data_IF_049194899585
#
_entry.id   IF_049194899585
#
_cell.length_a   1.000
_cell.length_b   1.000
_cell.length_c   1.000
_cell.angle_alpha   90.00
_cell.angle_beta   90.00
_cell.angle_gamma   90.00
#
_symmetry.space_group_name_H-M   'P 1'
#
loop_
_entity.id
_entity.type
_entity.pdbx_description
1 polymer ?
#
# COMPACT_ATOMS: atom_id res chain seq x y z
N UNK A 1 15.46 -31.64 -26.48
CA UNK A 1 15.36 -30.50 -26.83
C UNK A 1 13.75 -29.94 -27.30
N UNK A 2 12.63 -29.87 -26.14
CA UNK A 2 11.18 -30.18 -26.87
C UNK A 2 11.16 -29.08 -26.62
N UNK A 3 10.55 -28.27 -27.87
CA UNK A 3 10.23 -27.05 -28.20
C UNK A 3 8.41 -27.08 -27.41
N UNK A 4 8.24 -26.08 -26.09
CA UNK A 4 7.18 -26.32 -26.02
C UNK A 4 6.15 -25.41 -27.21
N UNK A 5 5.63 -25.34 -27.94
CA UNK A 5 4.68 -24.81 -28.63
C UNK A 5 3.42 -24.26 -27.94
N UNK A 6 3.53 -23.05 -27.46
CA UNK A 6 3.15 -22.25 -26.93
C UNK A 6 1.55 -22.38 -27.99
N UNK A 7 0.42 -22.84 -27.48
CA UNK A 7 -0.96 -23.29 -28.28
C UNK A 7 -1.62 -21.43 -27.63
N UNK A 8 -0.88 -20.23 -28.93
CA UNK A 8 -1.72 -19.35 -29.21
C UNK A 8 -2.81 -18.90 -29.04
N UNK A 9 -3.67 -20.22 -29.05
CA UNK A 9 -5.25 -19.92 -28.74
C UNK A 9 -5.69 -20.18 -27.27
N UNK A 10 -4.87 -20.43 -26.07
CA UNK A 10 -5.04 -20.77 -24.87
C UNK A 10 -5.32 -19.40 -24.32
N UNK A 11 -6.27 -18.39 -23.63
CA UNK A 11 -6.33 -17.36 -22.91
C UNK A 11 -5.77 -17.01 -22.05
N UNK A 12 -4.69 -16.60 -22.05
CA UNK A 12 -3.95 -16.23 -21.07
C UNK A 12 -4.24 -15.51 -19.80
N UNK A 13 -4.94 -16.22 -19.07
CA UNK A 13 -5.66 -15.99 -17.60
C UNK A 13 -4.74 -16.45 -16.49
N UNK A 14 -4.61 -15.26 -15.95
CA UNK A 14 -3.95 -15.88 -14.99
C UNK A 14 -4.60 -16.70 -13.69
N UNK A 15 -3.84 -17.78 -12.96
CA UNK A 15 -4.41 -18.56 -11.98
C UNK A 15 -5.14 -17.62 -10.97
N UNK A 16 -6.07 -17.92 -10.60
CA UNK A 16 -7.11 -17.04 -9.65
C UNK A 16 -7.75 -18.03 -8.78
N UNK A 17 -8.34 -18.07 -7.23
CA UNK A 17 -9.02 -18.29 -6.59
C UNK A 17 -10.18 -18.96 -7.20
N UNK A 18 -10.85 -19.71 -7.31
CA UNK A 18 -12.64 -20.41 -7.46
C UNK A 18 -13.09 -19.57 -6.57
N UNK A 19 -13.82 -18.88 -6.57
CA UNK A 19 -14.78 -18.29 -5.35
C UNK A 19 -15.91 -19.60 -5.07
N UNK A 20 -15.68 -19.66 -3.47
CA UNK A 20 -16.14 -20.66 -2.82
C UNK A 20 -17.95 -20.56 -2.69
N UNK A 21 -18.86 -21.79 -2.78
CA UNK A 21 -19.94 -21.13 -2.77
C UNK A 21 -20.55 -21.05 -1.49
N UNK A 22 -19.81 -21.52 -0.37
CA UNK A 22 -19.95 -21.49 1.06
C UNK A 22 -18.88 -20.50 2.12
N UNK A 23 -19.66 -19.59 2.67
CA UNK A 23 -17.93 -19.36 3.62
C UNK A 23 -17.68 -20.17 4.40
N UNK A 24 -16.25 -19.78 4.98
CA UNK A 24 -15.24 -20.81 5.75
C UNK A 24 -15.91 -20.50 7.39
N UNK A 25 -15.49 -21.61 8.00
CA UNK A 25 -16.24 -21.96 9.31
C UNK A 25 -14.64 -21.05 9.83
N UNK A 26 -14.72 -20.45 11.51
CA UNK A 26 -13.73 -19.27 11.95
C UNK A 26 -12.28 -19.82 11.68
N UNK A 27 -12.06 -21.08 11.75
CA UNK A 27 -10.87 -21.55 12.06
C UNK A 27 -10.13 -21.26 10.64
N UNK A 28 -11.26 -21.91 9.71
CA UNK A 28 -10.50 -21.68 8.60
C UNK A 28 -10.36 -20.38 7.56
N UNK A 29 -11.27 -19.74 8.22
CA UNK A 29 -11.41 -18.48 7.54
C UNK A 29 -9.97 -17.42 8.73
N UNK A 30 -9.59 -18.08 9.15
CA UNK A 30 -8.16 -17.38 9.84
C UNK A 30 -6.97 -17.83 9.57
N UNK A 31 -7.32 -18.64 9.02
CA UNK A 31 -5.91 -19.56 8.20
C UNK A 31 -5.86 -18.87 6.80
N UNK A 32 -6.83 -18.70 6.22
CA UNK A 32 -7.46 -18.21 4.63
C UNK A 32 -7.16 -16.36 4.77
N UNK A 33 -6.96 -15.86 5.78
CA UNK A 33 -6.77 -14.24 5.92
C UNK A 33 -5.72 -14.38 6.37
N UNK A 34 -4.94 -15.51 6.93
CA UNK A 34 -3.25 -15.13 6.91
C UNK A 34 -2.51 -15.86 5.58
N UNK A 35 -2.74 -16.32 4.85
CA UNK A 35 -2.31 -17.43 3.74
C UNK A 35 -2.47 -16.44 2.42
N UNK A 36 -3.85 -16.36 2.35
CA UNK A 36 -4.28 -15.88 0.98
C UNK A 36 -5.39 -15.29 1.54
N UNK A 37 -5.85 -14.24 1.16
CA UNK A 37 -7.01 -13.45 1.48
C UNK A 37 -8.06 -13.77 0.28
N UNK A 38 -7.42 -13.79 -0.85
CA UNK A 38 -8.59 -13.80 -1.99
C UNK A 38 -9.15 -15.30 -1.84
N UNK A 39 -8.76 -16.26 -1.13
CA UNK A 39 -9.59 -17.53 -1.02
C UNK A 39 -10.97 -17.18 0.10
N UNK A 40 -10.98 -16.08 0.59
CA UNK A 40 -12.25 -15.87 1.75
C UNK A 40 -13.43 -15.25 0.82
N UNK A 41 -13.21 -15.20 -0.24
CA UNK A 41 -14.22 -14.56 -1.19
C UNK A 41 -15.41 -15.43 -1.55
N UNK A 42 -16.45 -15.70 -1.38
CA UNK A 42 -17.46 -16.62 -1.87
C UNK A 42 -17.99 -15.84 -2.88
N UNK A 43 -18.75 -16.60 -3.94
CA UNK A 43 -19.59 -16.44 -5.23
C UNK A 43 -20.53 -15.44 -4.65
N UNK A 44 -21.31 -15.04 -3.52
CA UNK A 44 -22.29 -13.75 -3.35
C UNK A 44 -21.59 -12.62 -3.40
N UNK A 45 -20.00 -12.61 -3.20
CA UNK A 45 -19.31 -11.40 -3.24
C UNK A 45 -19.46 -10.97 -4.16
N UNK A 46 -19.46 -11.73 -5.75
CA UNK A 46 -19.67 -11.36 -6.81
C UNK A 46 -20.77 -11.14 -7.48
N UNK A 47 -21.85 -11.61 -6.84
CA UNK A 47 -23.23 -11.60 -7.38
C UNK A 47 -23.99 -10.89 -6.32
N UNK A 48 -23.81 -10.51 -5.47
CA UNK A 48 -24.45 -9.44 -4.56
C UNK A 48 -24.16 -8.20 -4.37
N UNK A 49 -25.02 -7.17 -4.06
CA UNK A 49 -24.65 -5.63 -3.69
C UNK A 49 -24.19 -5.50 -2.26
N UNK A 50 -24.45 -6.31 -1.37
CA UNK A 50 -24.05 -6.31 -0.28
C UNK A 50 -24.18 -7.68 -0.14
N UNK A 51 -22.95 -8.28 0.80
CA UNK A 51 -23.14 -9.42 1.72
C UNK A 51 -22.65 -8.85 2.80
N UNK A 52 -23.34 -9.72 3.74
CA UNK A 52 -23.29 -9.58 5.52
C UNK A 52 -22.73 -11.00 5.89
N UNK A 53 -21.33 -10.71 6.93
CA UNK A 53 -20.91 -11.63 7.35
C UNK A 53 -20.80 -11.50 8.94
N UNK A 54 -20.71 -13.15 10.09
CA UNK A 54 -20.35 -13.07 11.54
C UNK A 54 -18.76 -12.87 11.21
N UNK A 55 -18.30 -12.21 11.76
CA UNK A 55 -16.94 -12.40 12.46
C UNK A 55 -17.36 -12.71 14.10
N UNK A 56 -16.14 -12.98 14.52
CA UNK A 56 -15.68 -13.18 16.30
C UNK A 56 -15.90 -11.69 16.42
N UNK A 57 -15.29 -10.62 16.14
CA UNK A 57 -15.04 -9.68 16.51
C UNK A 57 -16.48 -8.64 15.82
N UNK A 58 -17.76 -9.05 15.53
CA UNK A 58 -18.62 -8.50 14.98
C UNK A 58 -19.49 -8.73 13.45
N UNK A 59 -20.01 -7.63 13.54
CA UNK A 59 -20.70 -8.18 11.58
C UNK A 59 -20.02 -7.34 10.44
N UNK A 60 -19.71 -7.85 9.78
CA UNK A 60 -18.90 -7.41 8.56
C UNK A 60 -19.89 -7.22 7.29
N UNK A 61 -20.16 -6.40 6.36
CA UNK A 61 -20.32 -5.93 5.50
C UNK A 61 -19.56 -5.56 3.98
N UNK A 62 -19.34 -6.60 3.55
CA UNK A 62 -18.78 -6.08 2.07
C UNK A 62 -20.31 -5.50 1.17
N UNK A 63 -19.66 -4.57 0.53
CA UNK A 63 -20.47 -3.15 -0.08
C UNK A 63 -20.00 -3.24 -1.03
N UNK A 64 -20.49 -3.46 -2.75
CA UNK A 64 -20.22 -3.48 -3.99
C UNK A 64 -20.97 -3.07 -4.73
N UNK A 65 -21.87 -2.36 -4.55
CA UNK A 65 -22.88 -1.52 -5.26
C UNK A 65 -22.70 0.22 -5.17
N UNK A 66 -22.06 0.62 -5.88
CA UNK A 66 -21.92 1.96 -6.29
C UNK A 66 -22.61 3.06 -5.75
N UNK A 67 -24.26 2.64 -6.03
CA UNK A 67 -25.22 3.43 -4.49
C UNK A 67 -24.72 3.83 -3.38
N UNK A 68 -24.77 2.17 -2.85
CA UNK A 68 -24.34 2.11 -1.11
C UNK A 68 -22.82 2.38 -0.97
N UNK A 69 -21.83 2.31 -1.44
CA UNK A 69 -20.63 3.46 -1.63
C UNK A 69 -20.43 4.18 -1.07
N UNK A 70 -21.15 5.50 -2.89
CA UNK A 70 -21.67 6.28 -2.41
C UNK A 70 -22.17 6.68 -1.17
N UNK A 71 -23.29 6.48 -0.76
CA UNK A 71 -23.84 6.73 0.27
C UNK A 71 -22.87 6.66 1.86
N UNK A 72 -22.03 5.54 1.94
CA UNK A 72 -21.01 5.47 3.09
C UNK A 72 -20.21 6.40 2.86
N UNK A 73 -19.05 6.60 1.61
CA UNK A 73 -18.17 7.51 1.62
C UNK A 73 -18.62 9.01 1.34
N UNK A 74 -19.87 9.04 1.23
CA UNK A 74 -20.38 10.32 0.50
C UNK A 74 -21.27 11.44 1.47
N UNK A 75 -21.94 10.63 1.26
CA UNK A 75 -23.66 10.90 1.71
C UNK A 75 -23.94 11.01 3.20
N UNK A 76 -23.20 10.17 3.57
CA UNK A 76 -23.24 9.57 5.10
C UNK A 76 -22.34 9.26 5.99
N UNK A 77 -21.12 10.23 5.46
CA UNK A 77 -19.89 9.84 6.31
C UNK A 77 -19.66 10.00 7.57
N UNK A 78 -20.62 11.16 8.02
CA UNK A 78 -20.24 11.50 9.27
C UNK A 78 -20.58 10.59 10.47
N UNK A 79 -21.65 9.44 10.25
CA UNK A 79 -22.15 7.66 10.55
C UNK A 79 -20.91 6.71 10.29
N UNK A 80 -19.76 6.64 9.61
CA UNK A 80 -18.82 5.90 9.62
C UNK A 80 -17.29 6.43 9.75
N UNK A 81 -16.94 5.44 10.90
CA UNK A 81 -15.58 5.56 11.16
C UNK A 81 -14.88 4.68 10.69
N UNK A 82 -13.28 4.82 10.67
CA UNK A 82 -12.42 3.53 10.14
C UNK A 82 -12.16 2.63 11.39
N UNK A 83 -12.03 1.11 10.40
CA UNK A 83 -12.02 0.58 11.67
C UNK A 83 -10.93 0.22 12.33
N UNK A 84 -11.23 -0.16 13.25
CA UNK A 84 -10.60 0.05 14.54
C UNK A 84 -9.02 -1.18 14.50
N UNK A 85 -9.70 -2.12 13.61
CA UNK A 85 -8.77 -3.29 13.24
C UNK A 85 -7.96 -2.74 12.44
N UNK A 86 -8.37 -1.87 11.05
CA UNK A 86 -7.36 -1.17 10.51
C UNK A 86 -6.16 -0.62 10.87
N UNK A 87 -7.31 0.42 12.24
CA UNK A 87 -6.20 1.04 12.68
C UNK A 87 -5.33 0.64 13.33
N UNK A 88 -5.87 -0.29 14.25
CA UNK A 88 -4.49 -1.52 15.09
C UNK A 88 -3.07 -1.56 14.04
N UNK A 89 -3.80 -2.45 13.04
CA UNK A 89 -2.45 -2.87 12.19
C UNK A 89 -1.90 -1.80 11.52
N UNK A 90 -2.14 -1.03 11.11
CA UNK A 90 -1.74 0.18 10.93
C UNK A 90 -0.67 1.34 11.40
N UNK A 91 -1.60 1.32 12.53
CA UNK A 91 -0.92 2.73 14.03
C UNK A 91 0.75 2.46 13.83
N UNK A 92 0.84 1.22 14.17
CA UNK A 92 1.83 1.06 14.49
C UNK A 92 3.28 1.64 13.69
N UNK A 93 2.99 1.79 12.77
CA UNK A 93 3.96 2.33 11.61
C UNK A 93 3.24 3.48 11.18
N UNK A 94 2.22 3.65 10.72
CA UNK A 94 1.82 5.02 10.10
C UNK A 94 1.23 6.09 11.11
N UNK A 95 1.37 5.22 12.63
CA UNK A 95 1.03 6.51 13.36
C UNK A 95 0.14 7.23 13.59
N UNK A 96 -0.34 8.33 13.67
CA UNK A 96 -1.77 9.28 13.19
C UNK A 96 -1.23 9.77 11.76
N UNK A 97 -1.08 9.01 10.54
CA UNK A 97 -0.79 9.43 9.44
C UNK A 97 -2.33 9.37 9.00
N UNK A 98 -2.53 9.99 7.53
CA UNK A 98 -3.79 10.14 6.86
C UNK A 98 -4.60 9.23 6.97
N UNK A 99 -4.00 7.88 6.60
CA UNK A 99 -4.75 6.65 6.72
C UNK A 99 -4.89 6.19 8.10
N UNK A 100 -4.92 6.64 9.16
CA UNK A 100 -4.95 6.30 10.55
C UNK A 100 -5.72 7.52 11.16
N UNK A 101 -5.55 8.73 11.13
CA UNK A 101 -5.98 9.87 11.43
C UNK A 101 -7.52 9.73 11.28
N UNK A 102 -8.23 10.26 11.96
CA UNK A 102 -9.68 10.42 12.12
C UNK A 102 -10.25 11.79 12.22
N UNK A 103 -11.91 12.15 12.15
CA UNK A 103 -12.49 13.25 12.40
C UNK A 103 -11.46 14.96 11.96
N UNK A 104 -11.62 15.50 12.82
CA UNK A 104 -10.64 17.04 12.62
C UNK A 104 -8.97 16.93 12.23
N UNK A 105 -8.37 15.81 13.10
CA UNK A 105 -6.66 15.70 12.28
C UNK A 105 -6.96 15.12 10.61
N UNK A 106 -7.93 14.32 10.46
CA UNK A 106 -7.68 13.70 9.33
C UNK A 106 -7.91 15.05 7.95
N UNK A 107 -9.32 16.03 8.76
CA UNK A 107 -9.56 17.02 7.39
C UNK A 107 -8.69 17.85 7.99
N UNK A 108 -7.70 17.83 8.60
CA UNK A 108 -6.58 19.33 8.05
C UNK A 108 -5.30 18.56 7.30
N UNK A 109 -5.25 17.69 7.76
CA UNK A 109 -4.02 16.59 7.29
C UNK A 109 -4.65 16.31 5.77
N UNK A 110 -5.75 16.09 5.01
CA UNK A 110 -6.32 15.69 3.76
C UNK A 110 -6.24 17.30 3.21
N UNK A 111 -6.54 18.50 4.13
CA UNK A 111 -6.47 19.81 3.13
C UNK A 111 -5.37 20.22 2.74
N UNK A 112 -4.37 19.83 4.02
CA UNK A 112 -3.36 20.56 3.33
C UNK A 112 -2.27 19.36 2.11
N UNK A 113 -3.11 18.38 2.19
CA UNK A 113 -2.38 17.47 0.64
C UNK A 113 -2.99 17.65 -0.42
N UNK A 114 -4.22 17.50 -0.23
CA UNK A 114 -5.04 17.50 -1.51
C UNK A 114 -4.49 18.45 -2.87
N UNK A 115 -4.20 19.43 -2.15
CA UNK A 115 -3.49 20.18 -3.38
C UNK A 115 -2.26 19.46 -4.27
N UNK A 116 -1.53 18.86 -3.64
CA UNK A 116 -0.20 18.19 -3.99
C UNK A 116 -0.85 16.94 -5.20
N UNK A 117 -2.16 16.94 -5.06
CA UNK A 117 -2.72 15.93 -6.22
C UNK A 117 -3.86 16.31 -7.28
N UNK A 118 -3.39 17.63 -7.57
CA UNK A 118 -4.05 18.02 -8.38
C UNK A 118 -3.57 18.03 -9.34
N UNK A 119 -4.23 17.71 -10.87
CA UNK A 119 -4.18 17.42 -11.89
C UNK A 119 -3.04 17.69 -12.25
N UNK A 120 -2.41 19.28 -12.39
CA UNK A 120 -1.42 19.87 -12.84
C UNK A 120 -0.13 19.49 -12.07
N UNK A 121 -0.44 18.95 -10.52
CA UNK A 121 0.92 18.58 -10.42
C UNK A 121 1.37 17.32 -10.37
N UNK A 122 0.24 16.58 -10.06
CA UNK A 122 0.44 15.10 -10.90
C UNK A 122 1.50 15.23 -12.46
N UNK A 123 0.51 15.98 -13.47
CA UNK A 123 0.83 15.72 -14.36
C UNK A 123 2.46 16.71 -14.74
N UNK A 124 2.87 17.19 -13.68
CA UNK A 124 4.35 17.64 -13.53
C UNK A 124 5.10 16.66 -13.40
N UNK A 125 5.05 15.70 -12.93
CA UNK A 125 5.55 14.49 -12.72
C UNK A 125 6.06 13.52 -13.49
N UNK A 126 5.17 13.55 -14.72
CA UNK A 126 5.09 12.70 -16.07
C UNK A 126 6.67 12.63 -16.52
N UNK A 127 7.25 13.60 -16.33
CA UNK A 127 8.94 13.29 -17.42
C UNK A 127 9.62 12.24 -16.40
N UNK A 128 9.75 12.63 -14.63
CA UNK A 128 9.96 11.66 -13.68
C UNK A 128 9.62 10.39 -13.84
N UNK A 129 8.29 10.08 -14.21
CA UNK A 129 7.71 9.04 -14.10
C UNK A 129 8.14 7.89 -15.57
N UNK A 130 8.02 8.89 -16.69
CA UNK A 130 8.27 8.52 -17.75
C UNK A 130 9.85 7.52 -17.74
N UNK A 131 10.89 8.34 -17.60
CA UNK A 131 12.53 8.09 -16.76
C UNK A 131 12.56 7.07 -16.30
N UNK A 132 11.57 6.41 -15.12
CA UNK A 132 11.93 5.41 -14.49
C UNK A 132 11.00 4.25 -15.28
N UNK A 133 10.24 4.21 -15.83
CA UNK A 133 9.47 3.43 -16.90
C UNK A 133 10.36 3.11 -18.37
N UNK A 134 11.45 3.98 -18.66
CA UNK A 134 12.59 3.68 -19.97
C UNK A 134 13.56 3.11 -19.24
N UNK A 135 14.24 3.23 -17.86
CA UNK A 135 15.25 2.42 -17.17
C UNK A 135 14.73 1.20 -16.92
N UNK A 136 13.48 1.02 -16.78
CA UNK A 136 13.04 -0.98 -16.67
C UNK A 136 12.86 -1.22 -17.97
N UNK A 137 12.06 -1.09 -19.23
CA UNK A 137 12.56 -1.33 -20.15
C UNK A 137 14.05 -1.52 -21.02
N UNK A 138 14.77 -0.56 -20.14
CA UNK A 138 16.18 -1.01 -20.82
C UNK A 138 16.57 -2.28 -20.21
N UNK A 139 16.51 -2.17 -18.78
CA UNK A 139 16.87 -3.04 -17.99
C UNK A 139 15.85 -4.62 -18.44
N UNK A 140 15.28 -4.65 -19.20
CA UNK A 140 14.33 -5.97 -19.43
C UNK A 140 15.19 -6.41 -20.64
N UNK A 141 15.16 -5.32 -21.99
CA UNK A 141 15.75 -5.15 -22.78
C UNK A 141 17.28 -6.12 -23.06
N UNK A 142 18.17 -5.58 -21.71
CA UNK A 142 19.64 -6.08 -21.84
C UNK A 142 19.43 -7.69 -20.79
N UNK A 143 18.52 -8.32 -20.37
CA UNK A 143 18.41 -9.70 -20.32
C UNK A 143 17.94 -10.51 -21.41
N UNK A 144 17.87 -9.96 -22.38
CA UNK A 144 17.61 -10.80 -23.88
C UNK A 144 16.26 -11.80 -23.86
N UNK A 145 15.85 -11.99 -24.85
CA UNK A 145 14.44 -12.96 -25.28
C UNK A 145 14.77 -14.05 -24.46
N UNK A 146 13.30 -14.55 -23.64
CA UNK A 146 13.05 -15.42 -23.28
C UNK A 146 13.37 -15.91 -21.89
N UNK A 147 13.89 -14.59 -21.40
CA UNK A 147 14.35 -14.47 -19.81
C UNK A 147 12.87 -14.45 -18.91
N UNK A 148 12.74 -15.38 -17.80
CA UNK A 148 11.94 -15.22 -16.58
C UNK A 148 12.02 -13.91 -15.65
N UNK A 149 10.68 -13.18 -15.65
CA UNK A 149 11.14 -12.26 -14.97
C UNK A 149 9.60 -12.08 -13.43
N UNK A 150 10.36 -12.02 -12.35
CA UNK A 150 9.46 -11.26 -11.63
C UNK A 150 8.79 -10.34 -11.94
N UNK A 151 7.80 -9.85 -12.52
CA UNK A 151 7.17 -8.92 -12.49
C UNK A 151 6.61 -7.99 -11.44
N UNK A 152 6.28 -8.60 -10.52
CA UNK A 152 6.08 -7.73 -8.90
C UNK A 152 7.05 -7.32 -8.71
N UNK A 153 8.06 -7.70 -8.93
CA UNK A 153 9.71 -7.16 -7.97
C UNK A 153 10.19 -6.24 -8.84
N UNK A 154 9.87 -6.19 -10.32
CA UNK A 154 10.46 -5.20 -11.27
C UNK A 154 9.36 -4.02 -11.06
N UNK A 155 7.77 -4.30 -10.66
CA UNK A 155 7.21 -3.27 -10.76
C UNK A 155 7.01 -2.51 -9.37
N UNK A 156 7.64 -2.80 -8.62
CA UNK A 156 7.58 -2.63 -7.05
C UNK A 156 8.98 -1.34 -6.82
N UNK A 157 10.03 -2.16 -7.52
CA UNK A 157 11.33 -1.32 -7.89
C UNK A 157 10.64 -0.15 -8.91
N UNK A 158 10.10 0.00 -9.94
CA UNK A 158 9.64 1.10 -10.90
C UNK A 158 8.84 2.16 -9.90
N UNK A 159 8.21 1.82 -8.94
CA UNK A 159 6.99 2.32 -8.25
C UNK A 159 8.03 2.99 -7.15
N UNK A 160 8.94 2.53 -6.56
CA UNK A 160 10.02 3.23 -5.58
C UNK A 160 10.58 4.35 -6.09
N UNK A 161 11.07 3.64 -7.53
CA UNK A 161 11.99 5.07 -8.48
C UNK A 161 11.38 6.60 -8.75
N UNK A 162 9.68 6.23 -9.18
CA UNK A 162 9.29 7.29 -9.31
C UNK A 162 9.06 8.51 -7.66
N UNK A 163 8.50 7.76 -6.51
CA UNK A 163 8.01 7.67 -5.70
C UNK A 163 9.80 8.38 -5.17
N UNK A 164 10.78 8.44 -5.16
CA UNK A 164 11.74 8.94 -4.77
C UNK A 164 12.10 9.94 -5.69
N UNK A 165 11.99 10.32 -6.99
CA UNK A 165 11.92 11.07 -7.56
C UNK A 165 10.64 12.37 -7.98
N UNK A 166 9.83 11.86 -7.15
CA UNK A 166 8.67 12.94 -7.46
C UNK A 166 8.25 13.53 -5.88
N UNK A 167 8.29 12.74 -5.01
CA UNK A 167 8.10 13.00 -3.60
C UNK A 167 9.91 13.25 -2.85
N UNK A 168 10.34 12.57 -3.56
CA UNK A 168 11.93 12.83 -2.44
C UNK A 168 13.07 13.11 -3.15
N UNK A 169 12.92 14.31 -4.14
CA UNK A 169 14.19 14.83 -5.18
C UNK A 169 15.35 14.41 -4.80
N UNK A 170 15.71 14.31 -3.30
CA UNK A 170 17.18 14.15 -3.30
C UNK A 170 17.29 12.69 -2.84
N UNK A 171 16.54 12.15 -3.13
CA UNK A 171 16.04 10.26 -2.08
C UNK A 171 16.10 10.20 -0.95
N UNK A 172 15.37 9.38 -0.48
CA UNK A 172 15.29 9.01 0.72
C UNK A 172 16.46 8.82 1.71
N UNK A 173 17.30 9.15 1.01
CA UNK A 173 19.09 9.05 2.11
C UNK A 173 19.15 7.76 2.37
N UNK A 174 20.53 7.38 2.29
CA UNK A 174 20.94 6.07 2.49
C UNK A 174 21.47 5.49 1.02
N UNK A 175 21.60 4.09 1.48
CA UNK A 175 21.93 3.03 0.54
C UNK A 175 20.58 2.66 -0.35
N UNK A 176 20.17 2.37 -1.44
CA UNK A 176 19.12 2.44 -1.88
C UNK A 176 18.74 0.97 -1.31
N UNK A 177 19.86 0.02 -1.54
CA UNK A 177 19.49 -1.44 -0.82
C UNK A 177 18.80 -1.34 -0.20
N UNK A 178 19.31 -0.45 1.34
CA UNK A 178 19.09 -0.46 2.55
C UNK A 178 17.46 -0.11 2.74
N UNK A 179 17.10 1.17 2.07
CA UNK A 179 15.68 1.20 0.95
C UNK A 179 14.52 0.49 1.21
N UNK A 180 15.13 -0.67 -0.02
CA UNK A 180 15.13 -1.75 -0.53
C UNK A 180 14.69 -2.93 0.42
N UNK A 181 15.54 -2.83 0.68
CA UNK A 181 15.60 -4.29 2.34
C UNK A 181 14.62 -3.64 3.74
N UNK A 182 14.45 -2.19 4.01
CA UNK A 182 13.77 -1.91 4.65
C UNK A 182 11.87 -2.14 4.01
N UNK A 183 11.81 -1.08 3.02
CA UNK A 183 10.94 -1.44 2.29
C UNK A 183 9.87 -3.28 2.25
N UNK A 184 10.70 -3.84 1.85
CA UNK A 184 10.53 -5.26 1.96
C UNK A 184 10.26 -6.02 3.21
N UNK A 185 11.24 -5.82 4.35
CA UNK A 185 10.62 -5.80 5.58
C UNK A 185 9.37 -5.47 5.78
N UNK A 186 8.69 -4.44 5.51
CA UNK A 186 7.75 -3.33 5.97
C UNK A 186 6.46 -4.39 5.64
N UNK A 187 6.66 -4.55 4.06
CA UNK A 187 5.57 -4.82 3.31
C UNK A 187 5.10 -6.71 3.88
N UNK A 188 6.53 -7.24 3.83
CA UNK A 188 5.95 -8.46 4.34
C UNK A 188 5.45 -8.56 5.81
N UNK A 189 5.61 -7.60 6.61
CA UNK A 189 4.85 -7.46 7.76
C UNK A 189 3.74 -7.50 8.10
N UNK A 190 3.38 -6.24 7.35
CA UNK A 190 2.51 -4.89 7.47
C UNK A 190 1.24 -5.94 6.38
N UNK A 191 1.63 -6.17 5.51
CA UNK A 191 0.82 -7.41 4.86
C UNK A 191 0.39 -8.51 5.46
N UNK A 192 0.47 -9.19 6.27
CA UNK A 192 0.18 -10.43 7.45
C UNK A 192 -0.80 -9.86 8.12
N UNK A 193 -2.16 -10.25 8.04
CA UNK A 193 -3.02 -10.15 9.36
C UNK A 193 -2.48 -11.09 10.69
N UNK A 194 -2.39 -10.45 11.36
CA UNK A 194 -1.72 -10.92 13.41
C UNK A 194 -3.39 -11.17 13.23
N UNK A 195 -3.47 -12.76 13.77
CA UNK A 195 -4.14 -13.12 14.50
C UNK A 195 -4.97 -12.66 15.81
N UNK A 196 -3.90 -12.23 16.51
CA UNK A 196 -4.43 -11.58 17.69
C UNK A 196 -5.09 -9.96 17.47
N UNK A 197 -4.69 -9.65 16.41
CA UNK A 197 -5.27 -8.22 15.98
C UNK A 197 -6.97 -8.49 15.43
N UNK A 198 -7.21 -9.66 14.91
CA UNK A 198 -8.33 -9.90 14.28
C UNK A 198 -9.27 -10.34 15.52
N UNK A 199 -8.52 -11.16 16.81
CA UNK A 199 -9.25 -11.47 18.15
C UNK A 199 -9.63 -10.34 18.95
N UNK A 200 -8.85 -9.24 18.53
CA UNK A 200 -9.27 -7.81 19.56
C UNK A 200 -8.37 -7.79 20.77
N UNK A 201 -7.14 -8.75 20.60
CA UNK A 201 -6.47 -8.43 22.01
C UNK A 201 -5.54 -7.47 21.64
N UNK A 202 -5.71 -6.86 23.56
CA UNK A 202 -5.15 -5.79 23.84
C UNK A 202 -3.54 -5.29 23.31
N UNK A 203 -3.43 -4.36 23.12
CA UNK A 203 -1.60 -3.88 22.40
C UNK A 203 -0.80 -4.21 23.66
N UNK A 204 -0.57 -4.57 24.63
CA UNK A 204 -0.04 -5.15 25.54
C UNK A 204 0.76 -6.75 25.47
N UNK A 205 -0.46 -7.07 24.75
CA UNK A 205 0.07 -8.75 24.32
C UNK A 205 1.31 -8.63 22.96
N UNK A 206 2.50 -9.41 23.92
CA UNK A 206 3.79 -9.39 22.81
C UNK A 206 3.59 -9.64 21.09
N UNK A 207 3.48 -9.33 20.23
CA UNK A 207 3.35 -9.46 18.99
C UNK A 207 4.77 -9.64 17.87
N UNK A 208 5.11 -10.81 18.04
CA UNK A 208 6.19 -11.16 17.30
C UNK A 208 6.90 -10.69 15.86
N UNK A 209 5.80 -9.92 15.54
CA UNK A 209 5.64 -9.39 14.25
C UNK A 209 5.94 -8.07 14.01
N UNK A 210 5.99 -7.42 15.05
CA UNK A 210 6.18 -5.69 15.99
C UNK A 210 7.70 -5.09 15.47
N UNK A 211 8.27 -6.66 16.24
CA UNK A 211 9.71 -6.72 16.90
C UNK A 211 10.44 -6.73 15.95
N UNK A 212 10.42 -7.36 14.47
CA UNK A 212 10.85 -8.11 13.17
C UNK A 212 10.48 -6.32 12.42
N UNK A 213 9.62 -5.77 12.47
CA UNK A 213 9.30 -4.58 11.57
C UNK A 213 10.08 -3.33 12.01
N UNK A 214 10.60 -3.43 13.53
CA UNK A 214 11.09 -2.11 14.24
C UNK A 214 12.50 -1.41 13.59
N UNK A 215 13.49 -2.78 13.15
CA UNK A 215 14.46 -1.99 12.45
C UNK A 215 14.82 -0.75 11.26
N UNK A 216 12.92 -1.60 10.48
CA UNK A 216 12.57 -1.14 8.76
C UNK A 216 12.23 0.31 9.61
N UNK A 217 11.17 0.37 10.46
CA UNK A 217 10.63 1.43 11.14
C UNK A 217 11.74 2.72 11.30
N UNK A 218 12.58 2.23 12.20
CA UNK A 218 13.86 3.39 12.63
C UNK A 218 14.45 3.92 11.28
N UNK A 219 14.62 3.26 10.43
CA UNK A 219 15.27 3.13 9.15
C UNK A 219 14.89 4.66 8.42
N UNK A 220 12.90 4.42 8.19
CA UNK A 220 11.92 5.19 7.99
C UNK A 220 12.39 6.84 8.91
N UNK A 221 12.18 6.57 10.16
CA UNK A 221 12.13 7.87 11.09
C UNK A 221 13.36 8.34 10.61
N UNK A 222 14.70 7.74 11.40
CA UNK A 222 15.69 8.56 10.74
C UNK A 222 15.71 9.24 9.08
N UNK A 223 15.77 8.48 8.12
CA UNK A 223 15.60 9.13 6.73
C UNK A 223 14.34 10.28 6.34
N UNK A 224 12.90 10.06 7.17
CA UNK A 224 12.37 11.20 7.23
C UNK A 224 12.92 12.66 8.02
N UNK A 225 13.41 12.15 9.00
CA UNK A 225 14.04 12.90 9.95
C UNK A 225 15.31 13.69 9.10
N UNK A 226 15.72 13.11 9.14
CA UNK A 226 16.76 13.47 7.78
C UNK A 226 16.85 14.60 6.82
N UNK A 227 15.85 13.93 5.90
CA UNK A 227 15.17 14.78 4.66
C UNK A 227 14.29 16.58 5.17
N UNK A 228 13.57 16.25 6.37
CA UNK A 228 12.75 17.23 7.04
C UNK A 228 14.21 18.28 7.73
N UNK A 229 15.55 18.10 7.95
CA UNK A 229 16.19 18.77 8.78
C UNK A 229 16.94 19.26 6.91
N UNK A 230 17.24 18.69 6.17
CA UNK A 230 17.86 19.21 4.88
C UNK A 230 17.15 20.18 4.15
N UNK A 231 15.81 20.07 4.32
CA UNK A 231 14.44 20.67 3.73
C UNK A 231 14.63 22.13 4.08
N UNK A 232 14.79 22.28 5.77
CA UNK A 232 15.00 23.07 6.63
C UNK A 232 16.37 23.97 6.07
N UNK A 233 17.25 23.21 6.68
CA UNK A 233 18.00 24.26 6.53
C UNK A 233 18.23 24.76 5.05
N UNK A 234 18.06 24.56 3.61
CA UNK A 234 17.57 24.56 2.48
C UNK A 234 16.99 25.95 2.43
N UNK A 235 15.87 25.78 2.82
CA UNK A 235 15.11 26.91 3.32
C UNK A 235 15.22 28.23 3.85
N UNK A 236 16.11 28.15 5.07
CA UNK A 236 16.82 29.01 5.55
C UNK A 236 17.77 29.79 4.93
N UNK A 237 18.44 29.10 3.78
CA UNK A 237 19.45 29.43 2.85
C UNK A 237 19.12 30.63 2.12
N UNK A 238 18.21 29.40 1.35
CA UNK A 238 18.14 30.20 -0.10
C UNK A 238 16.79 29.40 -0.30
N UNK A 239 15.50 30.13 -0.11
CA UNK A 239 14.11 29.35 -0.35
C UNK A 239 14.02 29.55 -1.60
N UNK A 240 14.40 29.94 -2.81
CA UNK A 240 14.15 29.86 -4.33
C UNK A 240 15.23 28.55 -4.70
N UNK A 241 15.95 28.11 -4.00
CA UNK A 241 16.77 27.31 -4.80
C UNK A 241 16.02 25.34 -4.13
N UNK A 242 14.77 25.59 -3.55
CA UNK A 242 13.84 24.13 -3.11
C UNK A 242 13.66 23.58 -4.41
N UNK A 243 13.69 22.41 -4.40
CA UNK A 243 13.32 21.42 -5.19
C UNK A 243 12.12 21.45 -5.76
N UNK A 244 11.61 21.29 -6.85
CA UNK A 244 10.10 21.25 -6.99
C UNK A 244 9.16 19.73 -7.40
N UNK A 245 9.26 18.98 -5.94
CA UNK A 245 8.79 17.88 -5.45
C UNK A 245 6.80 18.06 -4.54
N UNK A 246 6.77 17.23 -4.23
CA UNK A 246 5.54 17.21 -3.48
C UNK A 246 5.62 18.04 -2.21
N UNK A 247 7.24 17.68 -1.44
CA UNK A 247 7.57 18.25 -0.48
C UNK A 247 7.44 20.17 -0.67
N UNK A 248 7.75 20.52 -1.55
CA UNK A 248 7.72 21.94 -1.24
C UNK A 248 6.29 23.15 -1.73
N UNK A 249 5.28 21.66 -1.98
CA UNK A 249 3.90 22.65 -2.07
C UNK A 249 3.36 22.57 -0.53
N UNK A 250 3.98 21.85 0.54
CA UNK A 250 3.71 21.89 1.88
C UNK A 250 4.54 23.03 2.48
#
# INVERSE_FOLDING_TARGET
MSLLTLDTRASLRPPAPVPRAEPLGPIALLKALRNNPLETWTRAHFEQPIVTGGLLIGEVAVVSDPASIRRVLLENVGNYRKDSLQRRMLSAVLRDGLLTAEAEQWRIQRRTLAPLFAKRCVMSFTPAMARAADALVDRWRRRGEGCVLDVAAEVTQVTLDVLERTIFSDGLGGDPEDVRTAMRTYFDTIGRIDPFDVLGLPDFVPRLGRWRVRPALRFFDAAVDAIIATRRSRLAEDPSAMPRDILRCC
#
